data_IF_510065977867
#
_entry.id   IF_510065977867
#
_cell.length_a   1.000
_cell.length_b   1.000
_cell.length_c   1.000
_cell.angle_alpha   90.00
_cell.angle_beta   90.00
_cell.angle_gamma   90.00
#
_symmetry.space_group_name_H-M   'P 1'
#
loop_
_entity.id
_entity.type
_entity.pdbx_description
1 polymer ?
#
# COMPACT_ATOMS: atom_id res chain seq x y z
N UNK A 1 -6.64 -0.73 17.92
CA UNK A 1 -6.20 -2.23 17.76
C UNK A 1 -5.25 -1.97 16.44
N UNK A 2 -4.07 -2.55 16.75
CA UNK A 2 -2.74 -2.46 15.83
C UNK A 2 -2.62 -3.33 14.79
N UNK A 3 -2.72 -3.53 13.71
CA UNK A 3 -3.33 -4.37 12.62
C UNK A 3 -1.68 -5.04 12.04
N UNK A 4 -0.85 -4.53 11.85
CA UNK A 4 0.45 -4.82 11.22
C UNK A 4 1.16 -5.80 12.05
N UNK A 5 1.66 -6.89 11.22
CA UNK A 5 2.45 -7.35 12.49
C UNK A 5 3.75 -7.52 13.41
N UNK A 6 4.10 -7.60 14.35
CA UNK A 6 5.21 -7.01 15.05
C UNK A 6 6.17 -6.86 14.16
N UNK A 7 7.30 -6.47 14.61
CA UNK A 7 8.58 -5.98 13.47
C UNK A 7 8.30 -5.00 12.78
N UNK A 8 6.59 -4.78 12.29
CA UNK A 8 6.67 -4.41 10.84
C UNK A 8 7.21 -2.61 11.06
N UNK A 9 8.06 -2.19 9.98
CA UNK A 9 8.46 -0.63 9.59
C UNK A 9 7.97 -0.26 8.74
N UNK A 10 6.79 0.65 9.46
CA UNK A 10 5.99 1.80 8.73
C UNK A 10 6.86 2.54 8.70
N UNK A 11 7.01 3.49 6.86
CA UNK A 11 7.84 4.78 6.74
C UNK A 11 6.93 5.24 5.48
N UNK A 12 7.05 6.56 5.45
CA UNK A 12 6.87 7.73 3.95
C UNK A 12 8.13 7.51 3.63
N UNK A 13 8.41 6.80 1.81
CA UNK A 13 9.37 7.39 1.04
C UNK A 13 8.95 8.43 -0.26
N UNK A 14 10.22 8.25 -0.33
CA UNK A 14 10.18 9.69 -1.42
C UNK A 14 11.77 9.85 -2.21
N UNK A 15 11.99 9.69 -3.32
CA UNK A 15 13.23 10.22 -4.17
C UNK A 15 12.94 11.75 -4.19
N UNK A 16 14.27 12.61 -5.22
CA UNK A 16 14.52 13.96 -5.21
C UNK A 16 13.76 13.95 -6.88
N UNK A 17 13.57 12.82 -6.90
CA UNK A 17 12.93 12.54 -8.80
C UNK A 17 11.26 12.86 -8.53
N UNK A 18 10.90 12.93 -7.43
CA UNK A 18 9.77 13.15 -7.33
C UNK A 18 8.63 11.60 -7.25
N UNK A 19 9.25 10.40 -7.02
CA UNK A 19 8.58 9.13 -6.72
C UNK A 19 8.08 8.99 -4.95
N UNK A 20 6.99 8.53 -5.18
CA UNK A 20 6.57 8.80 -4.07
C UNK A 20 5.48 7.69 -3.24
N UNK A 21 5.50 6.97 -2.20
CA UNK A 21 4.49 6.21 -1.27
C UNK A 21 4.14 6.70 -0.22
N UNK A 22 3.05 6.93 0.27
CA UNK A 22 2.20 7.59 1.20
C UNK A 22 2.71 6.93 2.49
N UNK A 23 3.10 5.07 2.15
CA UNK A 23 2.99 4.74 3.64
C UNK A 23 3.15 2.98 2.71
N UNK A 24 5.13 2.92 2.95
CA UNK A 24 5.33 1.78 2.73
C UNK A 24 5.69 0.95 4.25
N UNK A 25 5.41 -0.12 4.30
CA UNK A 25 5.10 -1.64 4.86
C UNK A 25 6.19 -2.08 5.21
N UNK A 26 7.25 -2.70 5.34
CA UNK A 26 8.46 -3.32 5.58
C UNK A 26 7.98 -4.44 6.60
N UNK A 27 7.44 -5.37 6.22
CA UNK A 27 7.03 -6.55 7.21
C UNK A 27 8.02 -7.37 7.52
N UNK A 28 7.91 -8.31 8.70
CA UNK A 28 8.63 -9.33 9.40
C UNK A 28 8.46 -10.66 8.32
N UNK A 29 9.89 -11.29 7.94
CA UNK A 29 9.89 -12.19 6.66
C UNK A 29 10.27 -11.52 5.52
N UNK A 30 10.49 -9.94 5.16
CA UNK A 30 11.00 -9.38 4.04
C UNK A 30 9.91 -8.67 2.69
N UNK A 31 8.34 -9.37 3.21
CA UNK A 31 7.46 -8.36 2.88
C UNK A 31 7.42 -7.26 2.37
N UNK A 32 7.48 -6.64 1.46
CA UNK A 32 7.59 -5.26 1.46
C UNK A 32 5.58 -4.84 0.42
N UNK A 33 5.36 -4.04 1.29
CA UNK A 33 3.98 -3.43 0.83
C UNK A 33 3.98 -2.32 0.37
N UNK A 34 3.44 -1.55 -0.62
CA UNK A 34 3.44 -0.22 -0.95
C UNK A 34 2.00 0.31 -1.53
N UNK A 35 1.63 1.03 -0.65
CA UNK A 35 0.34 1.93 0.10
C UNK A 35 0.39 3.29 -0.52
N UNK A 36 -0.78 3.80 -1.37
CA UNK A 36 -0.97 5.39 -1.69
C UNK A 36 -2.96 5.29 -1.14
N UNK A 37 -2.85 6.46 -0.74
CA UNK A 37 -4.11 7.00 -0.04
C UNK A 37 -5.24 8.07 -1.03
N UNK A 38 -6.44 7.58 -1.16
CA UNK A 38 -7.16 8.38 -2.02
C UNK A 38 -8.52 8.88 -1.40
N UNK A 39 -8.85 10.02 -1.58
CA UNK A 39 -10.38 10.30 -0.77
C UNK A 39 -11.52 10.46 -1.71
N UNK A 40 -10.96 9.91 -3.06
CA UNK A 40 -12.33 9.64 -4.02
C UNK A 40 -12.34 8.10 -4.29
N UNK A 41 -13.72 7.92 -4.73
CA UNK A 41 -14.65 7.08 -4.61
C UNK A 41 -14.03 6.15 -6.13
N UNK A 42 -13.31 6.66 -7.10
CA UNK A 42 -13.04 6.53 -8.32
C UNK A 42 -11.23 6.08 -8.04
N UNK A 43 -10.73 5.33 -7.61
CA UNK A 43 -9.27 5.53 -7.11
C UNK A 43 -8.51 5.22 -8.18
N UNK A 44 -7.41 5.67 -8.73
CA UNK A 44 -6.49 6.05 -9.32
C UNK A 44 -4.81 5.66 -8.87
N UNK A 45 -4.33 4.75 -9.41
CA UNK A 45 -3.00 5.22 -8.50
C UNK A 45 -2.42 6.46 -9.40
N UNK A 46 -1.21 7.41 -7.70
CA UNK A 46 -0.31 8.35 -9.08
C UNK A 46 0.47 7.65 -10.27
N UNK A 47 1.39 8.59 -11.06
CA UNK A 47 2.09 8.29 -11.80
C UNK A 47 3.79 7.87 -10.63
N UNK A 48 3.55 8.86 -9.75
CA UNK A 48 4.97 8.91 -8.81
C UNK A 48 4.78 7.76 -7.95
N UNK A 49 3.61 6.88 -7.21
CA UNK A 49 3.49 5.95 -6.82
C UNK A 49 3.89 4.91 -7.74
N UNK A 50 3.48 4.77 -9.01
CA UNK A 50 3.83 3.61 -9.90
C UNK A 50 5.38 3.72 -10.08
N UNK A 51 6.40 4.89 -10.43
CA UNK A 51 7.41 5.06 -10.28
C UNK A 51 8.10 4.44 -9.17
N UNK A 52 7.43 4.69 -7.76
CA UNK A 52 8.40 4.35 -6.78
C UNK A 52 7.97 2.88 -6.66
N UNK A 53 6.73 1.99 -7.51
CA UNK A 53 6.62 0.69 -7.33
C UNK A 53 8.02 -0.23 -7.80
N UNK A 54 8.01 1.04 -9.07
CA UNK A 54 8.84 -0.05 -10.33
C UNK A 54 10.45 -0.22 -9.77
N UNK A 55 10.87 0.94 -8.45
CA UNK A 55 12.02 1.29 -7.89
C UNK A 55 12.23 0.20 -6.38
N UNK A 56 11.35 0.24 -5.77
CA UNK A 56 11.09 -0.79 -4.75
C UNK A 56 10.61 -1.99 -4.79
N UNK A 57 10.41 -2.62 -6.01
CA UNK A 57 9.18 -3.82 -6.64
C UNK A 57 8.83 -4.42 -4.79
N UNK A 58 7.85 -3.88 -4.82
CA UNK A 58 7.15 -4.38 -3.52
C UNK A 58 6.22 -5.69 -4.01
N UNK A 59 6.30 -6.48 -2.84
CA UNK A 59 5.18 -7.57 -3.63
C UNK A 59 3.57 -7.33 -3.71
N UNK A 60 3.12 -6.43 -2.99
CA UNK A 60 1.69 -5.98 -2.72
C UNK A 60 1.50 -4.37 -3.16
N UNK A 61 1.14 -3.98 -3.89
CA UNK A 61 0.74 -2.60 -4.27
C UNK A 61 -0.78 -2.55 -3.87
N UNK A 62 -1.42 -1.31 -2.87
CA UNK A 62 -2.44 -1.04 -2.93
C UNK A 62 -2.69 0.80 -3.03
N UNK A 63 -4.14 1.02 -3.41
CA UNK A 63 -4.47 2.27 -3.29
C UNK A 63 -5.72 1.87 -2.70
N UNK A 64 -5.51 2.73 -1.23
CA UNK A 64 -6.39 2.69 0.23
C UNK A 64 -7.37 3.73 -0.19
N UNK A 65 -8.71 3.37 -0.28
CA UNK A 65 -9.74 4.40 -1.23
C UNK A 65 -11.09 4.35 0.12
N UNK A 66 -12.10 5.35 -0.02
CA UNK A 66 -12.89 5.28 0.93
C UNK A 66 -14.48 4.49 0.62
N UNK A 67 -13.89 3.64 -0.21
CA UNK A 67 -15.12 2.46 -0.71
C UNK A 67 -15.42 1.25 0.19
N UNK A 68 -15.78 0.28 -0.07
CA UNK A 68 -16.62 -0.96 0.25
C UNK A 68 -15.99 -2.40 -0.37
N UNK A 69 -15.22 -2.03 -1.60
CA UNK A 69 -14.79 -3.04 -2.60
C UNK A 69 -13.57 -3.66 -2.77
N UNK A 70 -13.05 -4.61 -2.71
CA UNK A 70 -11.30 -4.88 -3.25
C UNK A 70 -11.87 -5.08 -5.09
N UNK A 71 -10.76 -3.61 -5.69
CA UNK A 71 -10.95 -4.14 -7.10
C UNK A 71 -9.45 -4.31 -7.85
N UNK A 72 -9.25 -4.72 -9.06
CA UNK A 72 -8.04 -4.74 -9.74
C UNK A 72 -7.89 -2.57 -10.28
N UNK A 73 -6.53 -2.04 -10.17
CA UNK A 73 -6.60 -0.98 -10.97
C UNK A 73 -4.97 -0.74 -11.53
N UNK A 74 -5.02 0.09 -12.56
CA UNK A 74 -3.40 0.27 -13.24
C UNK A 74 -2.43 0.16 -12.43
N UNK A 75 -1.37 -0.45 -13.01
CA UNK A 75 -0.18 -0.11 -12.20
C UNK A 75 0.20 -1.58 -11.46
N UNK A 76 -0.58 -2.45 -11.76
CA UNK A 76 -0.92 -3.84 -10.77
C UNK A 76 -1.29 -3.95 -9.44
N UNK A 77 -1.80 -2.52 -9.30
CA UNK A 77 -2.21 -2.15 -7.72
C UNK A 77 -3.82 -2.94 -7.57
N UNK A 78 -4.46 -2.87 -6.43
CA UNK A 78 -5.59 -3.02 -6.15
C UNK A 78 -6.24 -1.80 -5.32
N UNK A 79 -7.56 -1.18 -5.63
CA UNK A 79 -7.98 -0.41 -4.68
C UNK A 79 -8.35 -1.24 -4.05
N UNK A 80 -8.28 -0.83 -2.19
CA UNK A 80 -8.78 -1.55 -1.40
C UNK A 80 -9.69 -0.55 0.09
N UNK A 81 -10.45 -1.04 0.46
CA UNK A 81 -10.91 -0.15 1.88
C UNK A 81 -9.72 -0.37 2.80
N UNK A 82 -9.78 0.50 3.57
CA UNK A 82 -8.86 0.56 5.17
C UNK A 82 -8.86 -0.67 5.98
N UNK A 83 -10.52 -1.19 6.27
CA UNK A 83 -10.81 -1.88 6.62
C UNK A 83 -10.54 -3.46 6.62
N UNK A 84 -10.43 -3.75 4.80
CA UNK A 84 -10.06 -5.06 4.31
C UNK A 84 -8.13 -4.68 4.64
N UNK A 85 -7.53 -3.40 3.80
CA UNK A 85 -6.44 -3.41 4.26
C UNK A 85 -6.04 -4.07 5.93
N UNK A 86 -6.54 -3.52 6.91
CA UNK A 86 -6.50 -3.86 8.17
C UNK A 86 -6.64 -5.36 8.70
N UNK A 87 -7.79 -6.08 7.91
CA UNK A 87 -7.88 -7.38 7.76
C UNK A 87 -6.60 -8.55 7.38
N UNK A 88 -6.29 -7.82 6.24
CA UNK A 88 -5.27 -8.27 5.52
C UNK A 88 -3.82 -8.71 6.45
N UNK A 89 -3.54 -7.26 7.38
CA UNK A 89 -2.27 -7.23 7.82
C UNK A 89 -2.45 -7.86 9.48
N UNK A 90 -3.98 -8.32 9.93
CA UNK A 90 -3.97 -9.00 10.89
C UNK A 90 -3.95 -10.24 10.69
N UNK A 91 -4.36 -10.93 9.54
CA UNK A 91 -3.92 -12.52 9.24
C UNK A 91 -2.40 -12.88 8.95
N UNK A 92 -1.35 -11.70 8.92
CA UNK A 92 -0.41 -12.38 8.80
C UNK A 92 0.67 -11.68 10.42
N UNK A 93 -0.02 -11.72 11.44
CA UNK A 93 -0.06 -11.53 12.99
C UNK A 93 0.76 -12.97 13.72
N UNK A 94 0.74 -14.08 12.55
CA UNK A 94 0.75 -15.58 13.59
C UNK A 94 1.94 -15.68 14.65
#
# INVERSE_FOLDING_TARGET
MVSAPEGTHASYWRTSGGAEIDLLLELPVGERWAIEIKRSLAPSPSRDFHKACDDLKPQHRFVVYPGSERFPVRAGAEAIPPVILAAELTALRK
#
